data_IF_876639007982
#
_entry.id   IF_876639007982
#
_cell.length_a   1.000
_cell.length_b   1.000
_cell.length_c   1.000
_cell.angle_alpha   90.00
_cell.angle_beta   90.00
_cell.angle_gamma   90.00
#
_symmetry.space_group_name_H-M   'P 1'
#
loop_
_entity.id
_entity.type
_entity.pdbx_description
1 polymer ?
#
# COMPACT_ATOMS: atom_id res chain seq x y z
N UNK A 1 -34.56 -1.17 -3.33
CA UNK A 1 -33.12 -0.91 -2.66
C UNK A 1 -32.63 -2.08 -2.54
N UNK A 2 -31.07 -2.33 -3.13
CA UNK A 2 -30.31 -3.53 -2.63
C UNK A 2 -29.07 -3.32 -1.71
N UNK A 3 -28.98 -3.80 -0.39
CA UNK A 3 -27.72 -3.34 0.51
C UNK A 3 -27.05 -4.32 -0.11
N UNK A 4 -25.77 -3.70 -0.43
CA UNK A 4 -24.60 -4.33 -0.84
C UNK A 4 -24.05 -5.39 0.49
N UNK A 5 -24.16 -6.46 0.04
CA UNK A 5 -23.29 -7.15 1.83
C UNK A 5 -22.57 -6.32 2.04
N UNK A 6 -22.11 -5.96 3.22
CA UNK A 6 -21.25 -5.76 3.64
C UNK A 6 -19.93 -7.00 4.08
N UNK A 7 -18.64 -6.76 3.19
CA UNK A 7 -17.75 -7.37 2.99
C UNK A 7 -17.28 -8.21 4.51
N UNK A 8 -18.01 -9.56 4.81
CA UNK A 8 -17.94 -10.33 5.86
C UNK A 8 -17.21 -10.29 6.47
N UNK A 9 -16.70 -9.50 8.01
CA UNK A 9 -15.54 -9.39 8.94
C UNK A 9 -15.18 -10.50 9.40
N UNK A 10 -14.43 -11.65 9.54
CA UNK A 10 -13.87 -12.51 9.99
C UNK A 10 -12.93 -12.06 11.30
N UNK A 11 -12.68 -11.44 11.55
CA UNK A 11 -11.93 -11.14 12.67
C UNK A 11 -12.52 -11.09 14.44
N UNK A 12 -11.79 -12.34 15.06
CA UNK A 12 -12.22 -13.16 16.12
C UNK A 12 -13.44 -13.70 15.61
N UNK A 13 -13.58 -14.59 14.74
CA UNK A 13 -14.28 -15.75 14.58
C UNK A 13 -13.67 -16.90 14.83
N UNK A 14 -13.83 -18.25 16.01
CA UNK A 14 -13.18 -19.46 16.08
C UNK A 14 -13.31 -19.94 15.05
N UNK A 15 -11.99 -20.24 14.94
CA UNK A 15 -11.43 -21.23 14.15
C UNK A 15 -10.66 -22.94 14.48
N UNK A 16 -10.71 -23.67 13.65
CA UNK A 16 -9.74 -24.67 14.64
C UNK A 16 -8.17 -25.16 13.27
N UNK A 17 -8.67 -24.88 12.69
CA UNK A 17 -7.53 -24.71 11.40
C UNK A 17 -7.69 -23.20 10.86
N UNK A 18 -6.41 -23.23 9.38
CA UNK A 18 -6.19 -21.81 8.64
C UNK A 18 -7.13 -21.93 7.90
N UNK A 19 -7.82 -22.79 7.38
CA UNK A 19 -9.02 -23.34 6.08
C UNK A 19 -10.22 -22.50 6.33
N UNK A 20 -10.33 -22.29 7.63
CA UNK A 20 -11.46 -21.73 8.59
C UNK A 20 -12.10 -20.34 8.44
N UNK A 21 -10.60 -19.59 8.23
CA UNK A 21 -10.46 -18.16 7.97
C UNK A 21 -10.16 -17.72 6.18
N UNK A 22 -11.22 -17.42 5.86
CA UNK A 22 -10.70 -16.78 4.36
C UNK A 22 -9.99 -15.83 4.32
N UNK A 23 -8.82 -15.40 3.66
CA UNK A 23 -8.48 -14.66 3.26
C UNK A 23 -8.46 -13.62 2.74
N UNK A 24 -8.27 -12.69 4.10
CA UNK A 24 -6.60 -12.23 4.08
C UNK A 24 -6.54 -12.96 5.59
N UNK A 25 -7.49 -13.26 6.26
CA UNK A 25 -7.60 -14.00 7.56
C UNK A 25 -7.19 -15.08 7.89
N UNK A 26 -6.02 -15.66 9.20
CA UNK A 26 -5.71 -16.82 9.06
C UNK A 26 -6.19 -16.95 11.21
N UNK A 27 -5.88 -18.64 11.23
CA UNK A 27 -6.44 -18.83 12.80
C UNK A 27 -5.08 -19.00 13.44
N UNK A 28 -5.33 -18.13 14.88
CA UNK A 28 -4.37 -17.97 15.55
C UNK A 28 -4.90 -17.72 17.13
N UNK A 29 -3.95 -18.40 18.13
CA UNK A 29 -4.02 -18.73 19.18
C UNK A 29 -4.07 -17.14 20.10
N UNK A 30 -5.13 -16.59 20.71
CA UNK A 30 -5.10 -15.16 21.21
C UNK A 30 -4.02 -15.39 22.53
N UNK A 31 -4.49 -16.29 23.26
CA UNK A 31 -3.33 -16.68 24.63
C UNK A 31 -3.15 -18.07 24.72
N UNK A 32 -2.30 -19.26 25.43
CA UNK A 32 -1.77 -20.20 25.49
C UNK A 32 -3.05 -20.60 26.52
N UNK A 33 -3.81 -21.39 25.96
CA UNK A 33 -5.44 -21.99 26.51
C UNK A 33 -6.81 -21.30 26.66
N UNK A 34 -6.22 -20.33 25.43
CA UNK A 34 -7.73 -19.43 25.06
C UNK A 34 -7.81 -20.23 23.69
N UNK A 35 -9.17 -20.28 23.01
CA UNK A 35 -9.82 -20.78 21.75
C UNK A 35 -9.18 -19.88 20.56
N UNK A 36 -8.80 -20.68 19.43
CA UNK A 36 -8.19 -19.60 18.32
C UNK A 36 -8.86 -18.81 17.51
N UNK A 37 -9.02 -17.56 16.72
CA UNK A 37 -9.70 -16.81 16.31
C UNK A 37 -8.72 -16.78 14.95
N UNK A 38 -10.02 -16.36 14.06
CA UNK A 38 -9.19 -15.50 12.53
C UNK A 38 -9.49 -14.38 12.93
N UNK A 39 -7.47 -13.92 13.09
CA UNK A 39 -7.30 -12.39 12.95
C UNK A 39 -6.82 -12.24 11.85
N UNK A 40 -6.63 -11.02 11.48
CA UNK A 40 -5.62 -10.49 10.38
C UNK A 40 -4.39 -10.39 11.09
N UNK A 41 -3.48 -11.59 10.91
CA UNK A 41 -1.91 -11.23 11.32
C UNK A 41 -1.37 -10.42 10.20
N UNK A 42 -0.94 -9.11 10.79
CA UNK A 42 -0.14 -8.40 9.81
C UNK A 42 0.85 -9.41 8.97
N UNK A 43 0.80 -9.56 7.35
CA UNK A 43 1.25 -10.35 6.59
C UNK A 43 3.00 -10.53 7.12
N UNK A 44 3.42 -11.71 6.92
CA UNK A 44 4.84 -11.99 8.06
C UNK A 44 5.35 -10.90 7.01
N UNK A 45 6.24 -10.15 7.69
CA UNK A 45 6.91 -9.28 7.27
C UNK A 45 6.59 -7.31 7.72
N UNK A 46 5.16 -7.59 8.05
CA UNK A 46 4.58 -6.00 9.37
C UNK A 46 5.34 -6.33 10.45
N UNK A 47 6.06 -5.08 10.78
CA UNK A 47 6.55 -4.69 12.01
C UNK A 47 5.41 -4.31 12.73
N UNK A 48 4.91 -4.42 13.80
CA UNK A 48 3.92 -3.77 14.66
C UNK A 48 4.05 -2.17 14.61
N UNK A 49 2.75 -1.68 14.54
CA UNK A 49 2.85 -0.38 14.56
C UNK A 49 3.82 0.71 15.11
N UNK A 50 4.63 0.39 15.76
CA UNK A 50 5.92 1.44 16.39
C UNK A 50 5.66 2.23 15.38
N UNK A 51 6.19 3.65 15.42
CA UNK A 51 6.40 4.42 14.63
C UNK A 51 6.76 3.86 13.19
N UNK A 52 6.61 4.03 11.92
CA UNK A 52 6.90 3.17 11.13
C UNK A 52 7.74 4.51 10.04
N UNK A 53 8.68 4.99 11.00
CA UNK A 53 9.33 6.49 10.05
C UNK A 53 8.21 7.28 9.60
N UNK A 54 8.85 8.17 8.59
CA UNK A 54 8.09 8.66 7.77
C UNK A 54 7.61 8.30 6.91
N UNK A 55 6.50 9.14 6.22
CA UNK A 55 5.67 8.55 5.29
C UNK A 55 6.24 8.28 3.73
N UNK A 56 6.45 6.98 3.12
CA UNK A 56 7.06 6.93 1.68
C UNK A 56 6.83 7.66 0.67
N UNK A 57 7.63 8.47 -0.06
CA UNK A 57 7.01 9.49 -1.39
C UNK A 57 7.35 9.09 -2.75
N UNK A 58 6.56 9.40 -3.73
CA UNK A 58 6.74 8.66 -4.35
C UNK A 58 8.08 8.80 -5.33
N UNK A 59 8.71 10.32 -4.92
CA UNK A 59 10.09 10.92 -5.64
C UNK A 59 11.25 10.30 -4.62
N UNK A 60 11.30 9.58 -3.67
CA UNK A 60 12.22 9.07 -2.72
C UNK A 60 12.31 7.51 -2.71
N UNK A 61 10.96 7.05 -2.26
CA UNK A 61 10.70 5.57 -2.03
C UNK A 61 10.03 4.82 -3.27
N UNK A 62 9.03 5.16 -4.24
CA UNK A 62 8.36 4.34 -4.50
C UNK A 62 8.83 4.24 -6.41
N UNK A 63 9.39 5.55 -6.66
CA UNK A 63 9.49 5.25 -7.93
C UNK A 63 10.44 4.39 -8.95
N UNK A 64 11.86 4.09 -7.82
CA UNK A 64 12.64 3.34 -8.30
C UNK A 64 11.86 1.46 -7.95
N UNK A 65 10.80 1.59 -6.98
CA UNK A 65 10.49 0.26 -7.25
C UNK A 65 9.60 0.07 -8.66
N UNK A 66 8.97 1.10 -8.77
CA UNK A 66 8.03 0.71 -9.82
C UNK A 66 8.72 0.73 -11.18
N UNK A 67 9.97 1.29 -11.20
CA UNK A 67 10.72 1.16 -12.39
C UNK A 67 11.02 -0.03 -12.52
N UNK A 68 11.58 -1.00 -11.41
CA UNK A 68 12.31 -2.08 -11.52
C UNK A 68 11.33 -2.94 -11.66
N UNK A 69 10.12 -2.91 -11.37
CA UNK A 69 9.39 -4.06 -11.08
C UNK A 69 7.54 -4.42 -11.87
N UNK A 70 7.49 -2.89 -12.23
CA UNK A 70 6.62 -3.14 -12.92
C UNK A 70 6.46 -1.98 -14.45
N UNK A 71 7.34 -1.10 -14.32
CA UNK A 71 7.66 -0.37 -15.31
C UNK A 71 7.92 -1.07 -17.12
N UNK A 72 9.17 -1.69 -17.15
CA UNK A 72 9.71 -2.02 -18.18
C UNK A 72 8.76 -2.16 -19.51
N UNK A 73 8.05 -3.27 -20.05
CA UNK A 73 7.65 -3.57 -21.59
C UNK A 73 5.72 -3.73 -20.95
N UNK A 74 5.85 -3.42 -19.84
CA UNK A 74 4.83 -3.99 -18.79
C UNK A 74 3.51 -2.43 -18.90
N UNK A 75 4.24 -1.72 -17.89
CA UNK A 75 3.42 -0.59 -17.42
C UNK A 75 4.17 0.89 -17.66
N UNK A 76 4.75 0.57 -18.45
CA UNK A 76 5.24 2.01 -18.63
C UNK A 76 5.19 2.62 -20.40
N UNK A 77 5.85 3.31 -20.93
CA UNK A 77 5.23 3.91 -22.51
C UNK A 77 5.24 2.96 -23.23
N UNK A 78 6.57 1.78 -22.85
CA UNK A 78 6.24 0.93 -24.05
C UNK A 78 5.52 -0.36 -22.72
N UNK A 79 4.26 -1.27 -23.78
CA UNK A 79 3.63 -1.58 -22.62
C UNK A 79 3.21 -2.92 -23.25
N UNK A 80 4.32 -3.26 -24.98
CA UNK A 80 4.09 -4.37 -25.63
C UNK A 80 3.88 -5.74 -24.77
N UNK A 81 4.25 -5.84 -23.49
CA UNK A 81 4.24 -7.45 -22.93
C UNK A 81 3.32 -7.40 -22.00
N UNK A 82 2.33 -6.56 -21.64
CA UNK A 82 1.43 -6.53 -21.13
C UNK A 82 -0.48 -6.53 -22.00
N UNK A 83 -0.08 -5.80 -22.92
CA UNK A 83 -0.70 -5.10 -23.77
C UNK A 83 -1.92 -4.09 -22.95
N UNK A 84 -1.64 -3.18 -21.17
CA UNK A 84 -2.40 -2.58 -20.82
C UNK A 84 -1.82 -1.31 -20.80
N UNK A 85 -2.49 -0.57 -21.91
CA UNK A 85 -2.28 1.12 -22.06
C UNK A 85 -3.14 1.96 -20.90
N UNK A 86 -4.08 1.78 -20.56
CA UNK A 86 -4.95 2.17 -19.40
C UNK A 86 -4.37 3.33 -18.86
N UNK A 87 -3.50 2.84 -18.39
CA UNK A 87 -2.71 3.55 -17.32
C UNK A 87 -1.30 3.48 -17.47
N UNK A 88 -0.38 4.15 -16.92
CA UNK A 88 1.32 4.32 -16.69
C UNK A 88 1.59 4.06 -15.30
N UNK A 89 3.08 3.40 -15.10
CA UNK A 89 3.42 3.50 -13.92
C UNK A 89 4.90 3.78 -13.77
N UNK A 90 5.12 4.98 -15.03
CA UNK A 90 6.81 5.29 -14.67
C UNK A 90 6.48 7.04 -14.53
N UNK A 91 5.55 7.10 -14.12
CA UNK A 91 5.00 8.66 -13.83
C UNK A 91 4.05 8.64 -12.58
N UNK A 92 4.21 9.88 -12.01
CA UNK A 92 3.15 10.05 -11.04
C UNK A 92 1.84 10.63 -11.47
N UNK A 93 1.50 11.49 -11.75
CA UNK A 93 0.47 12.44 -12.91
C UNK A 93 0.56 12.60 -14.15
N UNK A 94 -0.47 12.33 -14.72
CA UNK A 94 0.10 12.94 -16.43
C UNK A 94 -0.01 13.95 -16.38
N UNK A 95 0.25 14.99 -17.45
CA UNK A 95 -0.31 16.24 -17.85
C UNK A 95 -1.37 16.50 -18.57
N UNK A 96 -2.24 17.81 -18.13
CA UNK A 96 -3.71 17.55 -18.45
C UNK A 96 -4.64 16.60 -19.49
N UNK A 97 -5.36 15.65 -19.20
CA UNK A 97 -6.30 15.11 -19.61
C UNK A 97 -5.09 13.62 -20.17
N UNK A 98 -4.34 13.59 -19.65
CA UNK A 98 -3.39 12.17 -20.01
C UNK A 98 -3.48 11.07 -19.42
N UNK A 99 -3.02 10.12 -19.61
CA UNK A 99 -3.13 8.56 -18.96
C UNK A 99 -2.96 8.81 -17.37
N UNK A 100 -4.17 7.68 -16.93
CA UNK A 100 -3.68 7.50 -15.11
C UNK A 100 -2.31 7.40 -14.92
N UNK A 101 -1.83 8.06 -13.86
CA UNK A 101 -0.48 7.33 -13.88
C UNK A 101 -0.15 7.04 -12.03
N UNK A 102 0.81 6.56 -11.62
CA UNK A 102 0.81 5.51 -10.45
C UNK A 102 -0.14 6.12 -9.17
N UNK A 103 -0.42 7.76 -9.15
CA UNK A 103 -1.35 8.20 -8.34
C UNK A 103 -2.33 8.25 -8.20
N UNK A 104 -3.25 8.01 -9.61
CA UNK A 104 -4.64 7.70 -9.72
C UNK A 104 -4.47 6.08 -10.00
N UNK A 105 -3.43 5.65 -9.77
CA UNK A 105 -3.72 3.82 -9.75
C UNK A 105 -3.31 3.50 -8.33
N UNK A 106 -2.90 4.26 -7.21
CA UNK A 106 -1.91 3.75 -5.71
C UNK A 106 -2.71 2.64 -5.31
N UNK A 107 -4.48 2.77 -4.92
CA UNK A 107 -5.16 1.92 -4.53
C UNK A 107 -4.73 0.18 -5.13
N UNK A 108 -4.85 0.05 -6.54
CA UNK A 108 -4.70 -0.81 -7.39
C UNK A 108 -3.30 -1.56 -7.03
N UNK A 109 -2.39 -0.96 -6.98
CA UNK A 109 -0.80 -0.86 -6.43
C UNK A 109 -1.06 -2.06 -5.86
N UNK A 110 -1.24 -1.15 -4.44
CA UNK A 110 -1.49 -1.58 -3.14
C UNK A 110 -2.06 -2.96 -3.10
N UNK A 111 -3.22 -3.30 -4.07
CA UNK A 111 -4.50 -4.43 -3.82
C UNK A 111 -3.28 -5.62 -4.29
N UNK A 112 -2.60 -5.28 -6.00
CA UNK A 112 -1.46 -6.21 -6.86
C UNK A 112 -0.16 -6.56 -6.28
N UNK A 113 0.70 -5.61 -5.69
CA UNK A 113 1.97 -5.67 -4.81
C UNK A 113 1.87 -6.24 -3.30
N UNK A 114 1.01 -5.86 -2.76
CA UNK A 114 0.91 -6.13 -1.24
C UNK A 114 0.08 -7.22 -0.79
N UNK A 115 -1.31 -6.58 -1.01
CA UNK A 115 -2.58 -7.67 -0.45
C UNK A 115 -2.11 -8.97 -1.52
N UNK A 116 -2.83 -9.04 -2.59
CA UNK A 116 -2.68 -10.62 -3.63
C UNK A 116 -1.12 -10.92 -3.71
N UNK A 117 -0.12 -9.84 -4.11
CA UNK A 117 0.94 -10.08 -4.52
C UNK A 117 1.57 -10.87 -5.84
N UNK A 118 0.06 -10.45 -6.64
CA UNK A 118 0.43 -11.07 -7.85
C UNK A 118 0.86 -10.18 -9.02
N UNK A 119 1.35 -9.39 -8.90
CA UNK A 119 2.26 -8.31 -9.51
C UNK A 119 3.53 -8.27 -8.95
N UNK A 120 4.62 -8.21 -9.80
CA UNK A 120 4.69 -8.25 -11.44
C UNK A 120 4.18 -9.78 -11.36
N UNK A 121 3.66 -10.76 -12.17
CA UNK A 121 3.05 -12.09 -12.59
C UNK A 121 5.14 -12.67 -12.68
N UNK A 122 4.72 -13.95 -11.60
CA UNK A 122 5.50 -14.87 -11.14
C UNK A 122 6.65 -15.02 -12.28
N UNK A 123 5.49 -15.62 -13.23
CA UNK A 123 6.05 -16.09 -14.43
C UNK A 123 6.70 -15.42 -15.24
N UNK A 124 6.70 -14.38 -15.51
CA UNK A 124 7.81 -13.21 -16.42
C UNK A 124 9.07 -12.70 -15.78
N UNK A 125 9.89 -12.53 -16.65
CA UNK A 125 11.55 -12.33 -16.07
C UNK A 125 11.39 -11.29 -15.93
N UNK A 126 10.73 -10.59 -14.91
CA UNK A 126 10.52 -8.87 -13.70
C UNK A 126 11.14 -9.41 -12.32
N UNK A 127 11.85 -8.45 -11.82
CA UNK A 127 12.56 -8.80 -10.89
C UNK A 127 11.34 -8.57 -10.11
N UNK A 128 10.42 -9.49 -8.49
CA UNK A 128 9.33 -9.16 -7.89
C UNK A 128 10.19 -8.31 -6.80
N UNK A 129 9.07 -7.45 -6.42
CA UNK A 129 9.63 -6.56 -5.12
C UNK A 129 10.06 -7.59 -3.42
N UNK A 130 10.79 -7.02 -3.25
CA UNK A 130 10.92 -7.50 -1.70
C UNK A 130 9.64 -7.60 -1.27
N UNK A 131 9.74 -8.21 0.40
CA UNK A 131 8.60 -7.67 1.30
C UNK A 131 8.73 -6.38 1.83
N UNK A 132 9.94 -6.18 2.20
CA UNK A 132 10.05 -4.30 2.74
C UNK A 132 9.77 -3.65 1.22
N UNK A 133 9.73 -3.77 0.48
CA UNK A 133 9.63 -2.67 -1.06
C UNK A 133 8.00 -2.83 -0.94
N UNK A 134 7.41 -4.12 -0.54
CA UNK A 134 6.01 -3.98 -0.68
C UNK A 134 5.03 -3.40 0.40
N UNK A 135 5.79 -3.62 1.50
CA UNK A 135 5.13 -2.89 2.78
C UNK A 135 5.63 -1.39 2.60
N UNK A 136 6.44 -0.87 1.42
CA UNK A 136 6.94 0.43 1.67
C UNK A 136 5.66 0.81 0.33
N UNK A 137 5.44 0.27 -0.28
CA UNK A 137 4.42 0.21 -1.39
C UNK A 137 2.74 0.51 -0.39
N UNK A 138 2.68 0.09 0.10
CA UNK A 138 1.55 -0.78 0.98
C UNK A 138 1.05 0.59 1.65
N UNK A 139 2.41 1.31 2.30
CA UNK A 139 2.21 2.47 3.09
C UNK A 139 2.04 3.53 2.31
N UNK A 140 3.01 3.79 1.19
CA UNK A 140 2.60 4.93 0.34
C UNK A 140 1.21 4.95 0.25
N UNK A 141 0.42 3.87 -0.45
CA UNK A 141 -0.84 4.30 -0.89
C UNK A 141 -1.71 4.33 -0.26
N UNK A 142 -1.76 3.70 1.03
CA UNK A 142 -2.81 3.80 2.41
C UNK A 142 -2.64 5.42 2.83
N UNK A 143 -1.34 6.32 3.04
CA UNK A 143 -1.27 7.29 3.46
C UNK A 143 -1.61 8.42 2.08
N UNK A 144 -2.09 8.11 1.10
CA UNK A 144 -2.84 9.03 0.14
C UNK A 144 -1.51 9.44 -0.49
N UNK A 145 -0.72 8.33 -1.21
CA UNK A 145 0.56 8.18 -2.09
C UNK A 145 0.90 9.67 -2.42
N UNK A 146 1.59 10.41 -1.07
CA UNK A 146 2.30 11.85 -1.61
C UNK A 146 3.35 11.44 -3.02
N UNK A 147 3.64 12.75 -3.30
CA UNK A 147 4.47 12.39 -4.90
C UNK A 147 5.85 13.21 -4.32
N UNK A 148 6.50 14.30 -3.26
CA UNK A 148 7.40 14.15 -2.93
C UNK A 148 7.39 15.05 -1.09
N UNK A 149 8.75 14.85 -0.71
CA UNK A 149 8.53 15.10 0.51
C UNK A 149 8.18 17.01 0.72
N UNK A 150 7.10 17.25 1.67
CA UNK A 150 7.37 18.13 1.15
C UNK A 150 8.26 19.32 2.11
N UNK A 151 9.46 19.86 1.54
CA UNK A 151 9.87 20.44 2.26
C UNK A 151 9.66 21.51 3.48
N UNK A 152 9.48 21.06 4.24
CA UNK A 152 9.22 21.77 5.72
C UNK A 152 7.85 22.54 5.75
N UNK A 153 6.58 22.47 6.08
CA UNK A 153 6.01 22.79 7.01
C UNK A 153 6.25 22.59 9.06
N UNK A 154 7.67 23.26 9.12
CA UNK A 154 7.64 23.37 10.36
C UNK A 154 6.76 24.34 11.01
N UNK A 155 5.67 23.23 11.82
CA UNK A 155 4.89 24.62 12.41
C UNK A 155 5.36 25.87 13.61
N UNK A 156 5.35 26.97 12.81
CA UNK A 156 6.23 28.06 13.79
C UNK A 156 5.36 27.77 14.82
N UNK A 157 5.70 27.57 16.03
CA UNK A 157 5.24 28.09 17.21
C UNK A 157 4.70 29.16 17.19
N UNK A 158 3.52 29.31 18.17
CA UNK A 158 2.51 30.97 17.05
C UNK A 158 3.39 31.60 18.77
N UNK A 159 3.53 32.52 18.17
CA UNK A 159 4.45 33.72 19.27
C UNK A 159 3.19 34.37 20.05
N UNK A 160 2.96 33.22 20.84
CA UNK A 160 2.38 34.14 22.24
C UNK A 160 3.31 34.66 23.19
N UNK A 161 2.60 35.92 22.85
CA UNK A 161 3.58 37.11 23.26
C UNK A 161 3.33 38.30 22.98
N UNK A 162 2.01 39.34 23.50
CA UNK A 162 2.19 40.62 24.19
C UNK A 162 1.39 40.96 24.81
N UNK A 163 1.74 41.06 26.43
CA UNK A 163 1.44 41.27 27.78
C UNK A 163 1.01 42.87 27.79
N UNK A 164 -0.38 42.90 28.23
CA UNK A 164 -0.60 43.87 28.53
C UNK A 164 0.17 45.09 29.35
N UNK A 165 0.29 45.99 28.77
CA UNK A 165 0.59 47.12 30.07
C UNK A 165 1.02 48.37 29.76
N UNK A 166 0.01 49.51 29.25
CA UNK A 166 -0.05 51.10 29.82
C UNK A 166 -1.15 51.77 29.73
#
# INVERSE_FOLDING_TARGET
MACTPDAIDFTGKTCEDARDCPRPYVCVAARPGEGRTCEVLGLPGVPDGGDAGPVPTWCEDIQAIMAASCVSSCHGADASDSGVTSFRLDYYAPEDGGIPGAHAMAARIQARAYVFQDMPPPWRPVPMPTAQERERIARWAREGAPLCADAGTEEVPGDGGVDGGL
#
